data_IF_948378221679
#
_entry.id   IF_948378221679
#
_cell.length_a   1.000
_cell.length_b   1.000
_cell.length_c   1.000
_cell.angle_alpha   90.00
_cell.angle_beta   90.00
_cell.angle_gamma   90.00
#
_symmetry.space_group_name_H-M   'P 1'
#
loop_
_entity.id
_entity.type
_entity.pdbx_description
1 polymer ?
#
# COMPACT_ATOMS: atom_id res chain seq x y z
N UNK A 1 -2.58 10.43 16.28
CA UNK A 1 -4.39 10.39 15.48
C UNK A 1 -3.57 11.70 13.94
N UNK A 2 -3.33 12.77 14.27
CA UNK A 2 -2.40 12.84 13.00
C UNK A 2 -1.67 12.81 12.25
N UNK A 3 -1.16 12.26 13.21
CA UNK A 3 0.86 11.31 12.58
C UNK A 3 0.60 10.36 12.03
N UNK A 4 -0.10 9.35 12.66
CA UNK A 4 -0.62 8.52 11.97
C UNK A 4 -1.27 8.13 10.36
N UNK A 5 -2.22 8.94 10.49
CA UNK A 5 -3.29 8.99 9.32
C UNK A 5 -2.10 9.62 8.29
N UNK A 6 -1.43 10.78 8.75
CA UNK A 6 -0.53 11.03 7.69
C UNK A 6 0.39 10.10 7.09
N UNK A 7 1.05 9.34 8.01
CA UNK A 7 1.62 8.21 7.74
C UNK A 7 1.59 7.33 6.21
N UNK A 8 0.12 7.12 7.21
CA UNK A 8 -0.76 5.90 6.56
C UNK A 8 -1.25 6.65 5.33
N UNK A 9 -1.18 7.87 4.94
CA UNK A 9 -2.06 8.71 3.81
C UNK A 9 -0.32 8.80 2.72
N UNK A 10 0.54 9.22 3.49
CA UNK A 10 1.86 9.52 2.96
C UNK A 10 2.21 7.98 2.19
N UNK A 11 2.43 6.71 2.88
CA UNK A 11 2.20 5.49 2.05
C UNK A 11 1.38 5.11 1.02
N UNK A 12 0.01 5.37 1.28
CA UNK A 12 -1.16 5.04 0.06
C UNK A 12 -0.59 6.00 -1.40
N UNK A 13 -0.04 7.53 -1.17
CA UNK A 13 0.43 8.57 -2.08
C UNK A 13 1.16 7.57 -2.68
N UNK A 14 2.63 7.17 -2.00
CA UNK A 14 3.69 6.43 -2.69
C UNK A 14 3.68 5.53 -3.28
N UNK A 15 2.67 4.43 -2.84
CA UNK A 15 1.91 3.35 -3.49
C UNK A 15 1.23 3.77 -4.47
N UNK A 16 0.23 4.54 -4.86
CA UNK A 16 -0.52 5.25 -5.91
C UNK A 16 0.19 4.92 -7.04
N UNK A 17 1.40 6.74 -6.58
CA UNK A 17 2.72 7.04 -7.81
C UNK A 17 3.25 5.89 -8.34
N UNK A 18 3.81 4.75 -7.33
CA UNK A 18 4.33 3.62 -7.64
C UNK A 18 4.11 2.84 -8.87
N UNK A 19 2.12 2.80 -8.80
CA UNK A 19 1.46 2.40 -9.80
C UNK A 19 1.09 2.96 -10.81
N UNK A 20 1.17 4.18 -10.90
CA UNK A 20 1.36 4.97 -12.05
C UNK A 20 2.50 4.77 -12.56
N UNK A 21 3.83 5.19 -11.89
CA UNK A 21 4.90 4.79 -12.55
C UNK A 21 5.11 3.37 -13.26
N UNK A 22 4.85 2.46 -12.66
CA UNK A 22 4.78 1.12 -13.45
C UNK A 22 3.29 0.98 -14.45
N UNK A 23 2.52 1.58 -14.60
CA UNK A 23 1.74 1.83 -15.82
C UNK A 23 2.52 2.50 -16.81
N UNK A 24 3.29 3.01 -16.91
CA UNK A 24 4.42 3.63 -18.29
C UNK A 24 4.80 2.53 -18.64
N UNK A 25 5.29 1.72 -18.05
CA UNK A 25 6.83 0.48 -18.45
C UNK A 25 5.97 -0.66 -19.16
N UNK A 26 6.32 -0.59 -20.05
CA UNK A 26 6.23 -2.10 -20.93
C UNK A 26 5.81 -3.34 -20.27
N UNK A 27 7.42 -3.35 -20.17
CA UNK A 27 7.25 -4.78 -19.21
C UNK A 27 6.30 -5.12 -17.97
N UNK A 28 5.51 -4.35 -17.14
CA UNK A 28 4.24 -4.78 -16.17
C UNK A 28 2.93 -4.70 -16.82
N UNK A 29 2.23 -5.94 -17.00
CA UNK A 29 0.94 -5.87 -16.95
C UNK A 29 0.25 -4.71 -16.46
N UNK A 30 -0.64 -3.76 -17.53
CA UNK A 30 -1.52 -2.60 -17.28
C UNK A 30 -2.02 -2.91 -16.22
N UNK A 31 -3.12 -4.17 -15.86
CA UNK A 31 -3.87 -4.21 -14.87
C UNK A 31 -3.16 -4.57 -13.79
N UNK A 32 -2.35 -4.94 -13.41
CA UNK A 32 -1.18 -5.11 -12.22
C UNK A 32 -0.68 -3.87 -11.92
N UNK A 33 -0.43 -2.66 -13.01
CA UNK A 33 -0.22 -1.20 -12.52
C UNK A 33 -1.30 -0.99 -12.05
N UNK A 34 -2.66 -1.07 -12.76
CA UNK A 34 -3.59 -0.32 -12.10
C UNK A 34 -4.01 -0.69 -10.77
N UNK A 35 -4.26 -2.11 -10.70
CA UNK A 35 -4.30 -2.66 -9.36
C UNK A 35 -3.30 -2.30 -8.16
N UNK A 36 -2.03 -1.87 -8.49
CA UNK A 36 -1.40 -1.39 -7.37
C UNK A 36 -1.49 0.20 -7.07
N UNK A 37 -1.89 0.67 -8.37
CA UNK A 37 -2.54 2.21 -8.15
C UNK A 37 -3.76 2.53 -7.18
N UNK A 38 -4.60 1.52 -7.17
CA UNK A 38 -5.61 1.60 -6.98
C UNK A 38 -5.73 0.86 -5.07
N UNK A 39 -4.79 -0.05 -4.79
CA UNK A 39 -3.89 -0.41 -3.72
C UNK A 39 -3.92 1.07 -2.95
N UNK A 40 -2.96 1.71 -3.77
CA UNK A 40 -2.16 2.31 -3.07
C UNK A 40 -3.44 3.94 -2.68
N UNK A 41 -4.28 3.83 -3.55
CA UNK A 41 -5.33 5.03 -3.05
C UNK A 41 -6.60 4.42 -1.78
N UNK A 42 -6.56 2.60 -1.80
CA UNK A 42 -7.30 2.10 -0.57
C UNK A 42 -6.48 2.96 0.65
N UNK A 43 -4.94 2.38 0.90
CA UNK A 43 -4.10 2.88 1.70
C UNK A 43 -4.74 4.66 2.16
N UNK A 44 -4.26 4.92 0.86
CA UNK A 44 -4.62 6.58 1.06
C UNK A 44 -6.38 6.63 2.38
N UNK A 45 -7.05 6.19 1.31
CA UNK A 45 -8.91 6.47 1.52
C UNK A 45 -8.46 5.76 3.20
N UNK A 46 -8.02 4.99 3.92
CA UNK A 46 -7.74 4.07 4.92
C UNK A 46 -6.79 5.07 5.85
N UNK A 47 -6.14 5.93 5.23
CA UNK A 47 -5.35 7.49 6.43
C UNK A 47 -6.50 8.66 6.69
N UNK A 48 -7.40 8.70 5.44
CA UNK A 48 -8.10 9.75 5.72
C UNK A 48 -9.50 9.11 6.42
N UNK A 49 -10.12 8.12 6.63
CA UNK A 49 -10.64 7.80 7.28
C UNK A 49 -10.41 6.98 8.72
N UNK A 50 -9.32 7.17 8.96
CA UNK A 50 -8.74 7.23 10.19
C UNK A 50 -8.97 8.46 11.58
N UNK A 51 -8.62 9.45 10.31
CA UNK A 51 -8.82 10.83 11.07
C UNK A 51 -10.09 11.04 11.63
N UNK A 52 -11.01 10.46 11.18
CA UNK A 52 -12.79 10.62 11.47
C UNK A 52 -13.07 9.49 12.48
N UNK A 53 -11.88 8.68 12.64
CA UNK A 53 -12.19 7.24 13.85
C UNK A 53 -13.34 6.17 12.87
N UNK A 54 -13.31 6.49 11.17
CA UNK A 54 -14.62 5.68 10.82
C UNK A 54 -14.25 4.19 10.93
N UNK A 55 -15.29 2.87 11.27
CA UNK A 55 -15.16 1.40 11.77
C UNK A 55 -14.46 0.62 10.62
N UNK A 56 -14.59 1.66 9.50
CA UNK A 56 -14.14 0.40 7.85
C UNK A 56 -12.74 1.02 7.93
N UNK A 57 -12.07 1.84 8.94
CA UNK A 57 -10.26 2.11 8.44
C UNK A 57 -9.56 0.77 8.47
N UNK A 58 -9.72 -0.20 9.35
CA UNK A 58 -9.01 -1.50 9.58
C UNK A 58 -9.15 -2.26 8.26
N UNK A 59 -10.36 -2.50 7.87
CA UNK A 59 -10.84 -3.71 6.71
C UNK A 59 -10.21 -3.21 5.80
N UNK A 60 -9.88 -1.77 5.31
CA UNK A 60 -9.65 -0.83 4.09
C UNK A 60 -8.19 -0.94 3.68
N UNK A 61 -7.39 -0.46 4.69
CA UNK A 61 -6.27 -0.59 4.93
C UNK A 61 -5.74 -2.08 4.93
N UNK A 62 -6.31 -3.34 5.48
CA UNK A 62 -5.74 -4.60 5.15
C UNK A 62 -5.94 -4.71 3.72
N UNK A 63 -6.71 -4.65 3.17
CA UNK A 63 -6.92 -5.22 1.86
C UNK A 63 -5.88 -4.32 0.93
N UNK A 64 -5.94 -3.36 1.13
CA UNK A 64 -4.80 -1.98 0.33
C UNK A 64 -3.52 -2.74 0.79
N UNK A 65 -2.89 -2.65 1.81
CA UNK A 65 -1.51 -3.41 2.32
C UNK A 65 -1.48 -4.76 1.63
N UNK A 66 -2.49 -5.82 1.57
CA UNK A 66 -2.28 -7.48 1.03
C UNK A 66 -1.95 -7.12 -0.80
N UNK A 67 -2.96 -6.27 -0.93
CA UNK A 67 -3.26 -6.41 -2.42
C UNK A 67 -1.87 -5.96 -2.75
N UNK A 68 -1.30 -4.60 -2.31
CA UNK A 68 0.06 -4.39 -2.86
C UNK A 68 1.36 -5.18 -2.34
N UNK A 69 1.20 -6.05 -1.68
CA UNK A 69 1.83 -7.14 -1.20
C UNK A 69 2.52 -8.17 -2.03
N UNK A 70 0.90 -8.63 -2.66
CA UNK A 70 1.10 -9.47 -4.24
C UNK A 70 1.40 -9.28 -5.23
N UNK A 71 1.00 -7.69 -5.24
CA UNK A 71 1.21 -6.82 -6.87
C UNK A 71 2.80 -6.55 -6.96
N UNK A 72 3.26 -6.10 -5.80
CA UNK A 72 4.85 -6.01 -5.94
C UNK A 72 5.77 -7.06 -6.03
N UNK A 73 5.34 -8.30 -5.72
CA UNK A 73 6.35 -9.67 -5.91
C UNK A 73 6.02 -9.40 -7.29
N UNK A 74 4.66 -9.61 -7.79
CA UNK A 74 4.42 -9.73 -9.50
C UNK A 74 5.32 -8.95 -10.17
N UNK A 75 5.10 -7.56 -9.83
CA UNK A 75 5.76 -6.54 -10.92
C UNK A 75 7.11 -6.63 -10.77
N UNK A 76 7.91 -6.27 -9.45
CA UNK A 76 9.41 -7.08 -9.37
C UNK A 76 9.56 -8.37 -10.21
N UNK A 77 9.22 -9.55 -10.28
CA UNK A 77 9.27 -10.56 -11.18
C UNK A 77 9.29 -9.99 -12.35
N UNK A 78 7.98 -9.45 -12.72
CA UNK A 78 8.32 -8.40 -14.50
C UNK A 78 9.31 -7.66 -14.54
N UNK A 79 9.98 -6.99 -13.88
CA UNK A 79 10.79 -6.01 -14.24
C UNK A 79 12.60 -6.28 -13.88
N UNK A 80 12.25 -7.51 -13.37
CA UNK A 80 13.91 -7.73 -12.64
C UNK A 80 14.24 -9.41 -12.93
N UNK A 81 13.12 -10.01 -13.29
CA UNK A 81 13.19 -11.63 -13.26
C UNK A 81 13.99 -12.43 -11.88
N UNK A 82 13.51 -11.25 -10.88
CA UNK A 82 13.81 -11.82 -9.15
C UNK A 82 13.12 -11.43 -8.53
N UNK A 83 12.93 -11.88 -7.65
CA UNK A 83 12.34 -11.91 -6.17
C UNK A 83 13.20 -10.99 -5.47
N UNK A 84 13.20 -9.19 -5.07
CA UNK A 84 14.08 -9.02 -4.40
C UNK A 84 13.43 -8.79 -2.29
N UNK A 85 13.94 -10.30 -1.94
CA UNK A 85 14.02 -11.01 -0.44
C UNK A 85 13.53 -9.89 0.32
N UNK A 86 14.57 -8.99 0.01
CA UNK A 86 15.12 -7.45 1.50
C UNK A 86 13.59 -6.67 1.64
N UNK A 87 13.58 -6.15 0.18
CA UNK A 87 12.33 -5.33 -0.24
C UNK A 87 10.67 -5.74 0.21
N UNK A 88 10.43 -7.14 0.01
CA UNK A 88 9.52 -7.65 0.30
C UNK A 88 9.41 -7.66 2.00
N UNK A 89 10.76 -7.79 2.63
CA UNK A 89 10.45 -7.70 4.18
C UNK A 89 10.38 -6.15 4.56
N UNK A 90 11.19 -5.44 4.30
CA UNK A 90 11.00 -4.00 4.76
C UNK A 90 9.69 -3.38 4.37
N UNK A 91 9.04 -4.17 3.17
CA UNK A 91 7.51 -3.61 3.04
C UNK A 91 6.52 -4.31 4.03
N UNK A 92 7.05 -5.35 4.38
CA UNK A 92 6.05 -6.07 5.32
C UNK A 92 6.12 -5.76 6.88
N UNK A 93 7.62 -5.20 7.13
CA UNK A 93 7.65 -4.46 8.72
C UNK A 93 7.13 -3.21 8.13
N UNK A 94 6.41 -2.29 7.33
CA UNK A 94 6.22 -1.10 7.08
C UNK A 94 4.49 -1.46 7.54
N UNK A 95 3.81 -2.72 6.54
CA UNK A 95 2.65 -3.02 6.58
C UNK A 95 2.32 -3.53 8.39
N UNK A 96 3.01 -3.99 8.80
CA UNK A 96 2.77 -4.42 10.14
C UNK A 96 2.85 -2.96 11.38
N UNK A 97 3.84 -2.25 10.90
CA UNK A 97 3.76 -0.97 11.44
C UNK A 97 2.53 -0.08 11.19
N UNK A 98 2.06 0.09 10.32
CA UNK A 98 1.11 0.84 10.11
C UNK A 98 -0.06 0.37 10.14
N UNK A 99 -0.34 -0.87 10.32
CA UNK A 99 -1.60 -1.50 10.98
C UNK A 99 -1.37 -1.43 12.66
N UNK A 100 -0.57 -1.25 13.32
CA UNK A 100 -0.12 -0.99 14.63
C UNK A 100 -0.87 0.13 15.26
N UNK A 101 -0.18 1.09 14.26
CA UNK A 101 -0.24 2.66 14.03
C UNK A 101 -2.05 3.04 13.98
N UNK A 102 -2.90 2.20 13.50
CA UNK A 102 -4.12 2.15 12.84
C UNK A 102 -4.58 1.97 14.03
N UNK A 103 -4.72 0.47 15.08
CA UNK A 103 -5.08 0.22 16.25
C UNK A 103 -5.04 0.82 17.30
N UNK A 104 -3.80 1.34 17.29
CA UNK A 104 -3.49 1.91 18.65
C UNK A 104 -4.15 3.49 18.35
N UNK A 105 -4.64 3.94 17.59
CA UNK A 105 -5.31 5.41 16.79
C UNK A 105 -7.36 5.09 17.26
N UNK A 106 -7.18 4.51 16.69
CA UNK A 106 -8.71 3.74 16.86
C UNK A 106 -9.08 3.60 18.24
N UNK A 107 -8.20 2.73 19.32
CA UNK A 107 -8.71 3.07 20.68
C UNK A 107 -8.72 4.81 21.49
#
# INVERSE_FOLDING_TARGET
MITSSSLIGLYGILNAFAGWSQSKQDKIPAWSASLMLVSGLFILASGAMLFWKLSLTIPVLVIGLLAIHGLTIRNGLYLYGKINIQHHIFRFVISIVLLGLALISLQ
#
